data_IF_833127645798
#
_entry.id   IF_833127645798
#
_cell.length_a   1.000
_cell.length_b   1.000
_cell.length_c   1.000
_cell.angle_alpha   90.00
_cell.angle_beta   90.00
_cell.angle_gamma   90.00
#
_symmetry.space_group_name_H-M   'P 1'
#
loop_
_entity.id
_entity.type
_entity.pdbx_description
1 polymer ?
2 polymer ?
3 polymer ?
4 non-polymer ?
5 non-polymer ?
6 water ?
#
loop_
_entity_poly.entity_id
_entity_poly.type
_entity_poly.pdbx_seq_one_letter_code
_entity_poly.pdbx_strand_id
2 'polydeoxyribonucleotide' '(DA)(DG)(DA)(DT)(DT)(DG)(DT)(DT)(DT)(DA)(DC)(DT)(DG)(DA)(DG)(DA)' ?
3 'polydeoxyribonucleotide' '(DT)(DC)(DT)(DC)(DA)(DG)(DT)(DA)(DA)(DA)(DC)(DA)(DA)(DT)(DC)(DT)' ?
#
# COMPACT_ATOMS: atom_id res chain seq x y z
N UNK A 4 -25.35 16.04 8.30
CA UNK A 4 -23.98 15.74 7.89
C UNK A 4 -23.94 15.49 6.39
N UNK A 5 -22.91 16.01 5.71
CA UNK A 5 -22.79 15.86 4.26
C UNK A 5 -21.38 15.35 3.92
N UNK A 6 -21.21 14.93 2.67
CA UNK A 6 -19.93 14.41 2.19
C UNK A 6 -19.23 15.45 1.31
N UNK A 7 -17.90 15.38 1.30
CA UNK A 7 -17.07 16.38 0.64
C UNK A 7 -16.20 15.71 -0.40
N UNK A 8 -15.89 16.45 -1.46
CA UNK A 8 -15.18 15.91 -2.61
C UNK A 8 -13.71 16.30 -2.55
N UNK A 9 -12.82 15.30 -2.58
CA UNK A 9 -11.38 15.50 -2.67
C UNK A 9 -10.89 15.14 -4.07
N UNK A 10 -9.88 15.86 -4.54
CA UNK A 10 -9.24 15.51 -5.81
C UNK A 10 -8.17 14.43 -5.58
N UNK A 11 -8.04 13.53 -6.56
CA UNK A 11 -7.00 12.50 -6.53
C UNK A 11 -5.64 13.18 -6.44
N UNK A 12 -4.76 12.72 -5.55
CA UNK A 12 -3.42 13.31 -5.48
C UNK A 12 -2.61 12.84 -6.69
N UNK A 13 -1.59 13.58 -7.11
CA UNK A 13 -0.87 13.21 -8.37
C UNK A 13 0.21 12.13 -8.24
N UNK A 14 -0.21 10.89 -7.96
CA UNK A 14 0.72 9.79 -7.77
C UNK A 14 0.09 8.56 -8.38
N UNK A 15 0.90 7.76 -9.08
CA UNK A 15 0.45 6.49 -9.58
C UNK A 15 0.36 5.50 -8.42
N UNK A 16 -0.22 4.32 -8.67
CA UNK A 16 -0.25 3.33 -7.60
C UNK A 16 1.15 2.86 -7.25
N UNK A 17 2.06 2.86 -8.23
CA UNK A 17 3.43 2.44 -7.93
C UNK A 17 4.10 3.45 -7.02
N UNK A 18 3.86 4.74 -7.25
CA UNK A 18 4.44 5.77 -6.38
C UNK A 18 3.87 5.69 -4.99
N UNK A 19 2.54 5.60 -4.85
CA UNK A 19 1.92 5.50 -3.52
C UNK A 19 2.50 4.34 -2.73
N UNK A 20 2.57 3.14 -3.35
CA UNK A 20 3.15 1.98 -2.69
C UNK A 20 4.61 2.25 -2.32
N UNK A 21 5.38 2.82 -3.26
CA UNK A 21 6.80 3.01 -3.03
C UNK A 21 7.04 3.95 -1.85
N UNK A 22 6.37 5.13 -1.86
CA UNK A 22 6.44 6.07 -0.73
C UNK A 22 6.04 5.42 0.59
N UNK A 23 4.96 4.64 0.58
CA UNK A 23 4.54 3.96 1.81
C UNK A 23 5.68 3.10 2.35
N UNK A 24 6.32 2.33 1.47
CA UNK A 24 7.35 1.40 1.93
C UNK A 24 8.61 2.18 2.35
N UNK A 25 8.98 3.19 1.57
CA UNK A 25 10.20 3.92 1.85
C UNK A 25 10.16 4.60 3.21
N UNK A 26 8.99 5.08 3.62
CA UNK A 26 8.89 5.81 4.88
C UNK A 26 8.68 4.89 6.08
N UNK A 27 8.60 3.60 5.86
CA UNK A 27 8.29 2.80 7.03
C UNK A 27 9.57 2.40 7.77
N UNK A 28 9.47 2.15 9.08
CA UNK A 28 10.70 1.97 9.87
C UNK A 28 11.54 0.76 9.45
N UNK A 29 10.92 -0.31 8.95
CA UNK A 29 11.63 -1.50 8.50
C UNK A 29 11.78 -1.58 6.99
N UNK A 30 11.40 -0.53 6.27
CA UNK A 30 11.41 -0.54 4.80
C UNK A 30 10.59 -1.70 4.24
N UNK A 31 9.48 -2.00 4.91
CA UNK A 31 8.57 -3.05 4.48
C UNK A 31 7.27 -2.93 5.26
N UNK A 32 6.14 -3.18 4.58
CA UNK A 32 4.78 -3.04 5.10
C UNK A 32 3.89 -4.19 4.67
N UNK A 33 2.90 -4.51 5.51
CA UNK A 33 1.86 -5.44 5.05
C UNK A 33 0.92 -4.70 4.10
N UNK A 34 0.08 -5.49 3.40
CA UNK A 34 -0.94 -4.91 2.53
C UNK A 34 -1.82 -3.91 3.28
N UNK A 35 -2.31 -4.28 4.46
CA UNK A 35 -3.28 -3.39 5.10
C UNK A 35 -2.59 -2.14 5.63
N UNK A 36 -1.33 -2.27 6.03
CA UNK A 36 -0.53 -1.10 6.39
C UNK A 36 -0.41 -0.14 5.21
N UNK A 37 -0.30 -0.67 3.99
CA UNK A 37 -0.20 0.18 2.81
C UNK A 37 -1.52 0.89 2.59
N UNK A 38 -2.63 0.14 2.67
CA UNK A 38 -3.92 0.80 2.54
C UNK A 38 -4.02 1.91 3.56
N UNK A 39 -3.68 1.58 4.82
CA UNK A 39 -3.86 2.54 5.91
C UNK A 39 -2.97 3.78 5.72
N UNK A 40 -1.74 3.60 5.27
CA UNK A 40 -0.90 4.77 5.08
C UNK A 40 -1.47 5.70 4.02
N UNK A 41 -1.99 5.13 2.94
CA UNK A 41 -2.57 5.92 1.85
C UNK A 41 -3.84 6.64 2.32
N UNK A 42 -4.70 5.94 3.06
CA UNK A 42 -5.92 6.57 3.54
C UNK A 42 -5.63 7.61 4.61
N UNK A 43 -4.72 7.31 5.53
CA UNK A 43 -4.30 8.29 6.52
C UNK A 43 -3.93 9.63 5.89
N UNK A 44 -3.26 9.59 4.74
CA UNK A 44 -2.62 10.78 4.23
C UNK A 44 -3.40 11.45 3.10
N UNK A 45 -4.04 10.67 2.21
CA UNK A 45 -4.86 11.23 1.14
C UNK A 45 -6.34 10.93 1.34
N UNK A 46 -7.16 11.90 1.79
CA UNK A 46 -8.57 11.59 2.07
C UNK A 46 -9.36 11.18 0.84
N UNK A 47 -8.82 11.39 -0.36
CA UNK A 47 -9.51 10.92 -1.55
C UNK A 47 -9.68 9.40 -1.52
N UNK A 48 -8.72 8.71 -0.92
CA UNK A 48 -8.72 7.26 -0.89
C UNK A 48 -9.54 6.70 0.26
N UNK A 49 -10.30 7.52 0.96
CA UNK A 49 -11.19 6.96 1.95
C UNK A 49 -12.52 6.53 1.32
N UNK A 50 -12.68 6.75 0.01
CA UNK A 50 -13.84 6.29 -0.76
C UNK A 50 -13.44 5.27 -1.81
N UNK A 51 -14.44 4.48 -2.25
CA UNK A 51 -14.28 3.47 -3.29
C UNK A 51 -13.18 2.48 -2.96
N UNK A 52 -13.09 2.07 -1.69
CA UNK A 52 -11.91 1.29 -1.32
C UNK A 52 -11.91 -0.08 -2.01
N UNK A 53 -13.10 -0.64 -2.26
CA UNK A 53 -13.19 -1.91 -2.96
C UNK A 53 -12.44 -1.83 -4.29
N UNK A 54 -12.62 -0.73 -5.03
CA UNK A 54 -11.92 -0.51 -6.29
C UNK A 54 -10.41 -0.33 -6.16
N UNK A 55 -9.96 0.72 -5.47
CA UNK A 55 -8.53 1.05 -5.55
C UNK A 55 -7.67 0.05 -4.78
N UNK A 56 -8.25 -0.65 -3.81
CA UNK A 56 -7.49 -1.71 -3.14
C UNK A 56 -7.32 -2.94 -4.04
N UNK A 57 -8.35 -3.31 -4.83
CA UNK A 57 -8.14 -4.27 -5.90
C UNK A 57 -6.98 -3.87 -6.80
N UNK A 58 -6.87 -2.57 -7.11
CA UNK A 58 -5.82 -2.11 -8.00
C UNK A 58 -4.45 -2.13 -7.32
N UNK A 59 -4.41 -1.90 -6.00
CA UNK A 59 -3.13 -1.97 -5.29
C UNK A 59 -2.65 -3.42 -5.24
N UNK A 60 -3.55 -4.34 -4.91
CA UNK A 60 -3.16 -5.74 -4.90
C UNK A 60 -2.69 -6.16 -6.27
N UNK A 61 -3.36 -5.70 -7.33
CA UNK A 61 -2.93 -6.02 -8.68
C UNK A 61 -1.55 -5.45 -8.94
N UNK A 62 -1.31 -4.22 -8.54
CA UNK A 62 -0.02 -3.64 -8.87
C UNK A 62 1.12 -4.26 -8.06
N UNK A 63 0.88 -4.64 -6.80
CA UNK A 63 1.91 -5.32 -6.01
C UNK A 63 2.37 -6.61 -6.66
N UNK A 64 1.43 -7.41 -7.19
CA UNK A 64 1.81 -8.69 -7.78
C UNK A 64 2.33 -8.53 -9.20
N UNK A 65 1.74 -7.62 -9.97
CA UNK A 65 2.06 -7.53 -11.38
C UNK A 65 3.45 -6.95 -11.63
N UNK A 66 3.90 -6.01 -10.79
CA UNK A 66 5.11 -5.24 -11.05
C UNK A 66 6.31 -5.83 -10.32
N UNK A 67 7.38 -6.12 -11.07
CA UNK A 67 8.56 -6.73 -10.47
C UNK A 67 9.28 -5.85 -9.47
N UNK A 68 8.95 -4.56 -9.36
CA UNK A 68 9.65 -3.73 -8.38
C UNK A 68 9.19 -3.99 -6.95
N UNK A 69 8.11 -4.74 -6.76
CA UNK A 69 7.64 -5.10 -5.43
C UNK A 69 7.97 -6.55 -5.12
N UNK A 70 8.49 -6.77 -3.92
CA UNK A 70 9.00 -8.07 -3.53
C UNK A 70 8.29 -8.51 -2.26
N UNK A 71 7.79 -9.75 -2.25
CA UNK A 71 7.07 -10.28 -1.10
C UNK A 71 8.10 -10.79 -0.10
N UNK A 72 7.93 -10.48 1.19
CA UNK A 72 8.84 -10.94 2.24
C UNK A 72 8.08 -11.78 3.25
N UNK A 73 8.43 -13.06 3.45
CA UNK A 73 7.68 -13.88 4.41
C UNK A 73 7.91 -13.42 5.85
N UNK A 74 6.86 -13.56 6.67
CA UNK A 74 7.00 -13.41 8.10
C UNK A 74 7.90 -14.52 8.62
N UNK A 75 8.75 -14.21 9.60
CA UNK A 75 9.54 -15.26 10.22
C UNK A 75 8.59 -16.20 10.97
N UNK A 76 8.76 -17.54 10.84
CA UNK A 76 7.83 -18.47 11.50
C UNK A 76 7.64 -18.21 12.99
N UNK A 77 8.59 -17.53 13.62
CA UNK A 77 8.44 -17.19 15.04
C UNK A 77 7.50 -16.01 15.25
N UNK A 78 7.06 -15.36 14.18
CA UNK A 78 6.15 -14.21 14.24
C UNK A 78 5.08 -14.37 13.16
N UNK A 79 4.14 -15.30 13.36
CA UNK A 79 3.13 -15.53 12.33
C UNK A 79 2.03 -14.47 12.33
N UNK A 80 1.40 -14.29 11.17
CA UNK A 80 0.36 -13.29 11.07
C UNK A 80 -0.24 -13.23 9.67
N UNK A 81 -1.23 -12.36 9.54
CA UNK A 81 -1.99 -12.23 8.30
C UNK A 81 -1.11 -11.61 7.21
N UNK A 82 -1.04 -12.29 6.06
CA UNK A 82 -0.29 -11.77 4.94
C UNK A 82 1.22 -11.77 5.12
N UNK A 83 1.93 -11.35 4.08
CA UNK A 83 3.35 -11.17 4.14
C UNK A 83 3.63 -9.67 4.16
N UNK A 84 4.91 -9.31 4.23
CA UNK A 84 5.33 -7.94 4.03
C UNK A 84 5.68 -7.71 2.56
N UNK A 85 5.62 -6.44 2.18
CA UNK A 85 6.01 -5.99 0.85
C UNK A 85 7.19 -5.06 1.04
N UNK A 86 8.23 -5.25 0.24
CA UNK A 86 9.37 -4.34 0.20
C UNK A 86 9.69 -4.02 -1.25
N UNK A 87 10.71 -3.18 -1.46
CA UNK A 87 11.09 -2.82 -2.82
C UNK A 87 12.16 -3.76 -3.29
N UNK A 88 12.07 -4.17 -4.55
CA UNK A 88 13.10 -5.00 -5.15
C UNK A 88 14.46 -4.33 -4.96
N UNK A 89 15.52 -5.08 -4.65
CA UNK A 89 16.83 -4.47 -4.41
C UNK A 89 17.41 -3.74 -5.60
N UNK A 90 16.77 -3.83 -6.76
CA UNK A 90 17.24 -3.11 -7.94
C UNK A 90 16.25 -1.97 -8.25
#
# INVERSE_FOLDING_TARGET
>A
KTYRRSYTHAKPPYSYISLITMAIQQSPNKMLTLSEIYQWIMDLFPFYRQNQQRWQNSIRHSLSFNDCFLKVPRSPDKPGKGSFWTLHPDSGNMFENGCYLRRQKRFKCEKQLALKEAAGAAGSG
#
